data_IF_547894491768
#
_entry.id   IF_547894491768
#
_cell.length_a   1.000
_cell.length_b   1.000
_cell.length_c   1.000
_cell.angle_alpha   90.00
_cell.angle_beta   90.00
_cell.angle_gamma   90.00
#
_symmetry.space_group_name_H-M   'P 1'
#
loop_
_entity.id
_entity.type
_entity.pdbx_description
1 polymer ?
2 water ?
#
# COMPACT_ATOMS: atom_id res chain seq x y z
N UNK A 1 -20.52 11.55 6.35
CA UNK A 1 -20.45 12.28 7.64
C UNK A 1 -19.19 13.13 7.61
N UNK A 2 -19.35 14.44 7.72
CA UNK A 2 -18.20 15.34 7.68
C UNK A 2 -17.11 14.90 8.60
N UNK A 3 -15.88 15.12 8.17
CA UNK A 3 -14.71 14.76 8.93
C UNK A 3 -13.93 16.08 9.12
N UNK A 4 -13.36 16.28 10.31
CA UNK A 4 -12.58 17.49 10.61
C UNK A 4 -11.18 17.36 10.00
N UNK A 5 -10.57 18.47 9.63
CA UNK A 5 -9.25 18.42 9.01
C UNK A 5 -8.17 17.61 9.74
N UNK A 6 -8.15 17.73 11.07
CA UNK A 6 -7.20 17.05 11.94
C UNK A 6 -7.43 15.55 11.88
N UNK A 7 -8.66 15.18 11.58
CA UNK A 7 -9.02 13.79 11.48
C UNK A 7 -8.36 13.24 10.23
N UNK A 8 -8.05 14.14 9.30
CA UNK A 8 -7.40 13.74 8.07
C UNK A 8 -5.89 13.77 8.25
N UNK A 9 -5.43 14.83 8.91
CA UNK A 9 -4.02 15.04 9.18
C UNK A 9 -3.43 13.91 10.03
N UNK A 10 -4.27 13.24 10.83
CA UNK A 10 -3.82 12.12 11.67
C UNK A 10 -3.19 11.00 10.84
N UNK A 11 -3.59 10.91 9.58
CA UNK A 11 -3.08 9.89 8.69
C UNK A 11 -1.81 10.34 8.02
N UNK A 12 -0.91 9.38 7.83
CA UNK A 12 0.37 9.62 7.19
C UNK A 12 0.35 8.82 5.90
N UNK A 13 -0.02 9.52 4.83
CA UNK A 13 -0.10 8.91 3.51
C UNK A 13 1.24 9.20 2.88
N UNK A 14 1.94 8.16 2.42
CA UNK A 14 3.26 8.34 1.83
C UNK A 14 3.35 7.64 0.50
N UNK A 15 4.27 8.09 -0.34
CA UNK A 15 4.46 7.46 -1.62
C UNK A 15 5.57 6.44 -1.40
N UNK A 16 5.39 5.23 -1.91
CA UNK A 16 6.42 4.22 -1.74
C UNK A 16 6.63 3.46 -3.03
N UNK A 17 7.58 2.52 -3.04
CA UNK A 17 7.86 1.72 -4.23
C UNK A 17 7.84 0.26 -3.81
N UNK A 18 7.09 -0.55 -4.55
CA UNK A 18 6.99 -1.96 -4.23
C UNK A 18 8.28 -2.64 -4.68
N UNK A 19 9.00 -3.20 -3.72
CA UNK A 19 10.26 -3.88 -3.99
C UNK A 19 10.09 -5.39 -4.10
N UNK A 20 9.12 -5.96 -3.40
CA UNK A 20 8.93 -7.39 -3.47
C UNK A 20 7.47 -7.83 -3.29
N UNK A 21 7.03 -8.73 -4.16
CA UNK A 21 5.67 -9.28 -4.13
C UNK A 21 5.76 -10.79 -3.92
N UNK A 22 5.37 -11.26 -2.75
CA UNK A 22 5.43 -12.69 -2.48
C UNK A 22 4.04 -13.18 -2.08
N UNK A 23 3.77 -14.46 -2.34
CA UNK A 23 2.48 -15.05 -2.00
C UNK A 23 2.43 -15.29 -0.50
N UNK A 24 1.29 -14.99 0.11
CA UNK A 24 1.13 -15.16 1.55
C UNK A 24 0.68 -16.58 1.89
N UNK A 25 1.62 -17.45 2.29
CA UNK A 25 1.25 -18.83 2.63
C UNK A 25 0.46 -18.92 3.94
N UNK A 26 -0.86 -18.76 3.83
CA UNK A 26 -1.79 -18.81 4.96
C UNK A 26 -3.06 -18.01 4.61
N UNK A 27 -3.17 -17.62 3.34
CA UNK A 27 -4.30 -16.86 2.81
C UNK A 27 -4.31 -16.95 1.27
N UNK A 28 -5.46 -17.33 0.72
CA UNK A 28 -5.63 -17.51 -0.72
C UNK A 28 -5.34 -16.32 -1.68
N UNK A 29 -6.07 -15.21 -1.53
CA UNK A 29 -5.92 -14.05 -2.42
C UNK A 29 -5.01 -12.88 -2.00
N UNK A 30 -4.21 -13.07 -0.95
CA UNK A 30 -3.31 -12.03 -0.46
C UNK A 30 -1.88 -12.12 -0.94
N UNK A 31 -1.28 -10.96 -1.16
CA UNK A 31 0.11 -10.84 -1.56
C UNK A 31 0.81 -10.23 -0.36
N UNK A 32 2.07 -10.55 -0.19
CA UNK A 32 2.83 -9.98 0.91
C UNK A 32 3.89 -9.10 0.27
N UNK A 33 3.56 -7.83 0.04
CA UNK A 33 4.49 -6.93 -0.60
C UNK A 33 5.33 -6.12 0.37
N UNK A 34 6.50 -5.73 -0.12
CA UNK A 34 7.42 -4.93 0.65
C UNK A 34 7.50 -3.61 -0.06
N UNK A 35 7.24 -2.54 0.67
CA UNK A 35 7.27 -1.22 0.07
C UNK A 35 8.45 -0.43 0.59
N UNK A 36 9.09 0.27 -0.31
CA UNK A 36 10.23 1.06 0.06
C UNK A 36 9.79 2.50 0.28
N UNK A 37 9.80 2.93 1.54
CA UNK A 37 9.42 4.31 1.84
C UNK A 37 10.60 5.26 1.90
N UNK A 38 11.74 4.83 1.38
CA UNK A 38 12.91 5.69 1.38
C UNK A 38 13.77 5.62 2.62
N UNK A 39 13.16 5.67 3.79
CA UNK A 39 13.95 5.60 5.02
C UNK A 39 13.65 4.28 5.71
N UNK A 40 12.54 3.67 5.32
CA UNK A 40 12.15 2.42 5.91
C UNK A 40 11.58 1.48 4.86
N UNK A 41 11.31 0.25 5.28
CA UNK A 41 10.78 -0.77 4.39
C UNK A 41 9.54 -1.45 4.96
N UNK A 42 8.39 -0.88 4.64
CA UNK A 42 7.12 -1.38 5.09
C UNK A 42 6.73 -2.62 4.32
N UNK A 43 6.52 -3.71 5.04
CA UNK A 43 6.08 -4.93 4.41
C UNK A 43 4.64 -5.05 4.88
N UNK A 44 3.72 -5.07 3.93
CA UNK A 44 2.31 -5.13 4.25
C UNK A 44 1.62 -6.19 3.41
N UNK A 45 0.49 -6.68 3.92
CA UNK A 45 -0.30 -7.69 3.23
C UNK A 45 -1.40 -7.00 2.42
N UNK A 46 -1.37 -7.15 1.10
CA UNK A 46 -2.37 -6.53 0.23
C UNK A 46 -3.09 -7.58 -0.63
N UNK A 47 -4.40 -7.45 -0.74
CA UNK A 47 -5.16 -8.40 -1.53
C UNK A 47 -5.28 -7.96 -2.98
N UNK A 48 -4.24 -8.21 -3.76
CA UNK A 48 -4.25 -7.82 -5.16
C UNK A 48 -3.95 -8.97 -6.09
N UNK A 49 -3.83 -10.17 -5.53
CA UNK A 49 -3.55 -11.34 -6.35
C UNK A 49 -4.63 -11.42 -7.43
N UNK A 50 -5.88 -11.15 -7.04
CA UNK A 50 -7.01 -11.20 -7.96
C UNK A 50 -6.96 -10.18 -9.11
N UNK A 51 -6.30 -9.05 -8.90
CA UNK A 51 -6.25 -8.01 -9.94
C UNK A 51 -4.87 -7.69 -10.50
N UNK A 52 -3.81 -8.09 -9.79
CA UNK A 52 -2.46 -7.81 -10.26
C UNK A 52 -1.51 -9.00 -10.20
N UNK A 53 -0.69 -9.13 -11.23
CA UNK A 53 0.30 -10.19 -11.32
C UNK A 53 1.58 -9.55 -10.79
N UNK A 54 2.35 -10.28 -9.96
CA UNK A 54 3.59 -9.75 -9.40
C UNK A 54 4.39 -8.88 -10.35
N UNK A 55 4.48 -9.29 -11.61
CA UNK A 55 5.23 -8.55 -12.61
C UNK A 55 4.74 -7.11 -12.76
N UNK A 56 3.45 -6.90 -12.53
CA UNK A 56 2.82 -5.58 -12.65
C UNK A 56 3.08 -4.66 -11.46
N UNK A 57 3.06 -5.25 -10.26
CA UNK A 57 3.26 -4.51 -9.02
C UNK A 57 4.70 -4.09 -8.72
N UNK A 58 5.66 -4.87 -9.20
CA UNK A 58 7.07 -4.57 -8.96
C UNK A 58 7.55 -3.25 -9.58
N UNK A 59 8.26 -2.45 -8.78
CA UNK A 59 8.80 -1.16 -9.20
C UNK A 59 7.74 -0.06 -9.37
N UNK A 60 6.51 -0.38 -8.97
CA UNK A 60 5.38 0.55 -9.05
C UNK A 60 5.40 1.55 -7.92
N UNK A 61 5.04 2.79 -8.24
CA UNK A 61 4.93 3.81 -7.22
C UNK A 61 3.49 3.70 -6.72
N UNK A 62 3.33 3.41 -5.43
CA UNK A 62 2.02 3.25 -4.82
C UNK A 62 1.85 4.23 -3.65
N UNK A 63 0.64 4.33 -3.10
CA UNK A 63 0.39 5.20 -1.95
C UNK A 63 0.03 4.28 -0.79
N UNK A 64 0.60 4.53 0.38
CA UNK A 64 0.34 3.70 1.54
C UNK A 64 0.01 4.50 2.79
N UNK A 65 -0.87 3.96 3.63
CA UNK A 65 -1.20 4.62 4.88
C UNK A 65 -0.11 4.09 5.82
N UNK A 66 1.00 4.81 5.83
CA UNK A 66 2.17 4.44 6.59
C UNK A 66 1.98 4.20 8.07
N UNK A 67 1.35 5.15 8.74
CA UNK A 67 1.17 5.04 10.18
C UNK A 67 0.01 4.20 10.73
N UNK A 68 -0.53 3.29 9.93
CA UNK A 68 -1.62 2.43 10.39
C UNK A 68 -1.05 1.42 11.40
N UNK A 69 -1.69 1.31 12.57
CA UNK A 69 -1.23 0.41 13.63
C UNK A 69 -0.94 -1.01 13.17
N UNK A 70 0.31 -1.47 13.35
CA UNK A 70 0.76 -2.81 12.95
C UNK A 70 -0.25 -3.91 13.28
N UNK A 71 -0.35 -4.88 12.37
CA UNK A 71 -1.27 -6.01 12.52
C UNK A 71 -0.62 -7.33 12.16
N UNK A 72 -1.24 -8.41 12.63
CA UNK A 72 -0.78 -9.76 12.36
C UNK A 72 -1.88 -10.38 11.50
N UNK A 73 -1.63 -10.55 10.20
CA UNK A 73 -2.63 -11.14 9.30
C UNK A 73 -2.38 -12.63 9.04
N UNK A 75 -1.40 -14.78 10.37
CA UNK A 75 -0.59 -15.23 9.25
C UNK A 75 0.81 -14.63 9.28
N UNK A 76 0.94 -13.38 8.83
CA UNK A 76 2.22 -12.66 8.79
C UNK A 76 2.04 -11.20 9.26
N UNK A 77 3.12 -10.57 9.69
CA UNK A 77 3.05 -9.19 10.16
C UNK A 77 2.89 -8.14 9.07
N UNK A 78 1.88 -7.28 9.22
CA UNK A 78 1.59 -6.23 8.25
C UNK A 78 1.47 -4.86 8.89
N UNK A 79 2.03 -3.87 8.22
CA UNK A 79 1.97 -2.49 8.69
C UNK A 79 1.57 -1.59 7.54
N UNK A 80 0.41 -0.96 7.67
CA UNK A 80 -0.08 -0.07 6.63
C UNK A 80 -0.81 -0.79 5.51
N UNK A 81 -1.33 -0.01 4.57
CA UNK A 81 -2.07 -0.54 3.42
C UNK A 81 -1.96 0.35 2.19
N UNK A 82 -1.95 -0.28 1.02
CA UNK A 82 -1.87 0.44 -0.24
C UNK A 82 -3.25 0.91 -0.61
N UNK A 83 -3.35 2.15 -1.07
CA UNK A 83 -4.63 2.67 -1.47
C UNK A 83 -4.87 2.35 -2.94
N UNK A 84 -6.10 1.96 -3.24
CA UNK A 84 -6.54 1.62 -4.59
C UNK A 84 -8.03 1.94 -4.67
N UNK A 85 -8.48 2.45 -5.81
CA UNK A 85 -9.90 2.76 -5.98
C UNK A 85 -10.56 1.50 -6.49
N UNK A 86 -11.86 1.39 -6.27
CA UNK A 86 -12.58 0.24 -6.79
C UNK A 86 -14.03 0.58 -7.00
N UNK A 87 -14.45 0.47 -8.25
CA UNK A 87 -15.82 0.76 -8.61
C UNK A 87 -16.61 -0.57 -8.63
N UNK A 88 -16.45 -1.36 -7.57
CA UNK A 88 -17.15 -2.63 -7.46
C UNK A 88 -16.80 -3.62 -8.56
N UNK A 89 -16.15 -3.12 -9.61
CA UNK A 89 -15.78 -3.97 -10.72
C UNK A 89 -14.27 -4.03 -10.80
N UNK A 90 -13.69 -2.96 -11.33
CA UNK A 90 -12.24 -2.87 -11.47
C UNK A 90 -11.61 -2.38 -10.16
N UNK A 91 -10.32 -2.65 -9.99
CA UNK A 91 -9.53 -2.21 -8.83
C UNK A 91 -8.25 -1.56 -9.38
N UNK A 92 -8.07 -0.27 -9.09
CA UNK A 92 -6.93 0.47 -9.59
C UNK A 92 -6.16 1.21 -8.50
N UNK A 93 -4.90 0.82 -8.33
CA UNK A 93 -4.00 1.41 -7.33
C UNK A 93 -3.79 2.91 -7.54
N UNK A 94 -3.58 3.66 -6.47
CA UNK A 94 -3.32 5.08 -6.63
C UNK A 94 -1.82 5.17 -6.82
N UNK A 95 -1.40 6.24 -7.48
CA UNK A 95 0.01 6.48 -7.78
C UNK A 95 0.15 7.96 -8.12
N UNK A 96 1.36 8.53 -7.96
CA UNK A 96 1.55 9.95 -8.29
C UNK A 96 1.53 10.04 -9.82
N UNK A 97 1.28 11.23 -10.37
CA UNK A 97 1.27 11.40 -11.82
C UNK A 97 2.70 11.56 -12.36
N UNK A 98 3.65 11.80 -11.45
CA UNK A 98 5.09 12.00 -11.74
C UNK A 98 5.88 11.24 -10.66
N UNK A 99 7.19 11.06 -10.82
CA UNK A 99 7.98 10.35 -9.79
C UNK A 99 8.39 11.29 -8.66
N UNK A 100 8.49 10.77 -7.44
CA UNK A 100 8.86 11.61 -6.30
C UNK A 100 9.73 10.88 -5.30
N UNK A 101 10.46 11.64 -4.49
CA UNK A 101 11.32 11.02 -3.50
C UNK A 101 10.47 9.97 -2.79
N UNK A 102 11.00 8.77 -2.62
CA UNK A 102 10.24 7.74 -1.93
C UNK A 102 10.01 8.25 -0.51
N UNK A 103 8.81 7.98 0.01
CA UNK A 103 8.47 8.42 1.36
C UNK A 103 7.86 9.81 1.37
N UNK A 104 7.59 10.32 0.16
CA UNK A 104 7.00 11.64 -0.04
C UNK A 104 5.66 11.73 0.66
N UNK A 105 5.46 12.83 1.39
CA UNK A 105 4.22 13.01 2.12
C UNK A 105 3.05 13.39 1.19
N UNK A 106 1.94 12.67 1.33
CA UNK A 106 0.74 12.92 0.54
C UNK A 106 -0.14 13.80 1.43
N UNK A 107 -0.65 14.89 0.87
CA UNK A 107 -1.51 15.81 1.62
C UNK A 107 -2.53 16.51 0.71
#
# INVERSE_FOLDING_TARGET
MYVKFDDFAKLDLRVGKIIEVKDHPNADKLYVVKVDLGDEVRTLVAGLKKYYKPEELLNRYVVVVANLEPKKLRGIGSQGMLLAADDGERVALLMPDKEVKLGAKVR
#
